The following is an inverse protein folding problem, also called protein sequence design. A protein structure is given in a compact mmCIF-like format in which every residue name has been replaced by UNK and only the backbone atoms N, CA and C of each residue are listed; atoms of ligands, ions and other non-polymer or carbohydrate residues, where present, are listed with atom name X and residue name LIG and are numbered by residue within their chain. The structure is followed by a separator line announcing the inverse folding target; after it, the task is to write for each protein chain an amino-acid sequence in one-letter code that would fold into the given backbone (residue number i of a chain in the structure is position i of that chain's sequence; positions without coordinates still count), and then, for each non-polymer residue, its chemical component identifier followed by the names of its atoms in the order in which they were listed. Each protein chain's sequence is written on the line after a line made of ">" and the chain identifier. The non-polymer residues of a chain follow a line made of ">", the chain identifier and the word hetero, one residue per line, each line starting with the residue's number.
data_IF_697835005247
#
_entry.id   IF_697835005247
#
_cell.length_a   1.000
_cell.length_b   1.000
_cell.length_c   1.000
_cell.angle_alpha   90.00
_cell.angle_beta   90.00
_cell.angle_gamma   90.00
#
_symmetry.space_group_name_H-M   'P 1'
#
loop_
_entity.id
_entity.type
_entity.pdbx_description
1 polymer ?
#
# COMPACT_ATOMS: atom_id res chain seq x y z
N UNK A 1 -9.27 13.42 -25.61
CA UNK A 1 -9.17 14.64 -24.60
C UNK A 1 -9.50 13.54 -23.42
N UNK A 2 -10.51 13.18 -22.67
CA UNK A 2 -11.01 12.52 -21.90
C UNK A 2 -9.66 11.74 -20.39
N UNK A 3 -8.81 10.94 -21.82
CA UNK A 3 -8.09 10.03 -21.23
C UNK A 3 -7.39 10.57 -21.12
N UNK A 4 -6.15 11.39 -21.50
CA UNK A 4 -5.45 12.19 -21.15
C UNK A 4 -5.41 13.17 -20.19
N UNK A 5 -6.40 13.57 -19.81
CA UNK A 5 -7.16 14.15 -18.31
C UNK A 5 -6.63 13.24 -17.34
N UNK A 6 -7.65 12.23 -17.20
CA UNK A 6 -7.81 11.01 -16.46
C UNK A 6 -6.02 10.53 -15.57
N UNK A 7 -5.13 10.33 -16.98
CA UNK A 7 -4.13 10.16 -16.61
C UNK A 7 -3.03 11.07 -16.08
N UNK A 8 -3.39 12.76 -16.28
CA UNK A 8 -2.83 13.68 -15.69
C UNK A 8 -3.63 13.77 -13.88
N UNK A 9 -4.50 13.51 -14.02
CA UNK A 9 -5.17 13.77 -12.63
C UNK A 9 -4.99 12.56 -11.34
N UNK A 10 -4.14 11.09 -12.39
CA UNK A 10 -3.36 10.19 -11.36
C UNK A 10 -2.00 10.62 -11.15
N UNK A 11 -1.02 11.38 -12.37
CA UNK A 11 0.04 11.64 -11.70
C UNK A 11 -0.03 12.83 -11.17
N UNK A 12 -1.17 13.55 -11.13
CA UNK A 12 -0.91 14.92 -9.89
C UNK A 12 -1.32 13.97 -8.60
N UNK A 13 -2.25 13.01 -8.21
CA UNK A 13 -2.51 12.23 -7.11
C UNK A 13 -1.33 11.47 -6.58
N UNK A 14 -0.09 11.23 -7.04
CA UNK A 14 1.38 11.04 -6.97
C UNK A 14 2.28 11.72 -6.28
N UNK A 15 1.95 13.11 -6.59
CA UNK A 15 2.86 14.06 -6.34
C UNK A 15 2.06 14.76 -5.18
N UNK A 16 1.00 14.53 -4.84
CA UNK A 16 -0.03 15.03 -3.82
C UNK A 16 0.44 14.45 -2.88
N UNK A 17 0.70 12.82 -2.99
CA UNK A 17 1.09 11.75 -1.93
C UNK A 17 2.03 11.97 -1.47
N UNK A 18 2.95 12.19 -2.62
CA UNK A 18 3.87 12.15 -1.69
C UNK A 18 4.60 13.84 -0.65
N UNK A 19 4.00 14.62 -1.01
CA UNK A 19 3.68 15.54 0.48
C UNK A 19 2.73 15.72 1.37
N UNK A 20 1.84 14.62 0.88
CA UNK A 20 1.19 14.33 2.10
C UNK A 20 1.42 13.28 3.45
N UNK A 21 2.15 12.34 2.89
CA UNK A 21 2.93 11.24 3.23
C UNK A 21 3.93 11.18 3.10
N UNK A 22 4.98 11.54 2.96
CA UNK A 22 6.44 11.95 2.63
C UNK A 22 7.16 10.25 3.63
N UNK A 23 6.68 10.43 5.01
CA UNK A 23 7.28 9.00 5.45
C UNK A 23 7.25 7.25 5.11
N UNK A 24 5.75 7.51 4.52
CA UNK A 24 5.26 6.58 4.22
C UNK A 24 6.03 5.73 2.66
N UNK A 25 5.80 6.97 2.00
CA UNK A 25 6.71 6.92 0.51
C UNK A 25 7.78 6.53 0.93
N UNK A 26 8.80 6.94 1.58
CA UNK A 26 10.04 6.51 2.22
C UNK A 26 10.39 5.31 2.25
N UNK A 27 9.34 5.21 3.39
CA UNK A 27 9.68 3.45 3.62
C UNK A 27 9.27 2.74 2.12
N UNK A 28 8.19 2.48 1.58
CA UNK A 28 7.80 1.82 0.33
C UNK A 28 9.27 1.70 -0.69
N UNK A 29 9.64 2.98 -0.93
CA UNK A 29 11.49 2.69 -1.49
C UNK A 29 12.23 1.87 -0.48
N UNK A 30 12.32 2.23 0.70
CA UNK A 30 13.45 1.75 1.45
C UNK A 30 13.29 0.17 1.11
N UNK A 31 11.91 -0.12 1.21
CA UNK A 31 11.33 -1.90 1.16
C UNK A 31 11.81 -2.47 -0.29
N UNK A 32 11.27 -1.78 -1.05
CA UNK A 32 11.86 -1.84 -2.34
C UNK A 32 12.90 -2.56 -2.17
N UNK A 33 14.09 -1.37 -2.29
CA UNK A 33 15.49 -1.85 -2.18
C UNK A 33 16.18 -3.17 -1.05
N UNK A 34 15.19 -2.89 -0.33
CA UNK A 34 15.69 -4.04 0.68
C UNK A 34 15.17 -5.55 0.03
N UNK A 35 13.65 -5.56 -0.87
CA UNK A 35 14.11 -7.02 -1.55
C UNK A 35 14.50 -7.21 -2.46
N UNK A 36 14.99 -5.92 -3.17
CA UNK A 36 15.82 -6.43 -4.17
C UNK A 36 17.26 -7.08 -3.55
N UNK A 37 17.88 -6.55 -2.90
CA UNK A 37 19.21 -7.26 -2.25
C UNK A 37 18.83 -8.36 -1.41
N UNK A 38 17.61 -8.72 -0.56
CA UNK A 38 16.96 -10.17 -0.25
C UNK A 38 16.99 -11.14 -1.45
N UNK A 39 16.55 -11.27 -2.61
CA UNK A 39 16.73 -11.50 -4.10
C UNK A 39 17.32 -11.72 -4.31
N UNK A 40 18.72 -11.06 -4.84
CA UNK A 40 20.37 -11.54 -4.96
C UNK A 40 20.76 -11.63 -3.45
N UNK A 41 20.56 -11.78 -2.61
CA UNK A 41 21.38 -12.26 -1.23
C UNK A 41 21.26 -13.88 -1.13
N UNK A 42 19.71 -14.27 -1.47
CA UNK A 42 19.24 -15.66 -1.15
C UNK A 42 19.92 -16.36 -2.45
N UNK A 43 19.82 -15.85 -3.53
CA UNK A 43 20.57 -16.41 -4.70
C UNK A 43 22.11 -16.78 -4.53
N UNK A 44 22.71 -15.81 -3.88
CA UNK A 44 24.40 -15.91 -3.72
C UNK A 44 24.22 -16.72 -2.51
N UNK A 45 23.38 -17.38 -1.89
CA UNK A 45 23.69 -18.35 -0.54
C UNK A 45 24.04 -17.23 0.38
N UNK A 46 24.06 -16.27 0.76
CA UNK A 46 24.64 -15.40 1.65
C UNK A 46 23.71 -15.00 2.98
N UNK A 47 24.05 -15.12 4.15
CA UNK A 47 23.10 -15.08 5.79
C UNK A 47 21.89 -14.53 5.65
N UNK A 48 21.37 -13.90 4.77
CA UNK A 48 20.24 -13.48 4.57
C UNK A 48 19.06 -12.92 6.08
N UNK A 49 19.23 -13.15 7.26
CA UNK A 49 18.50 -12.87 8.16
C UNK A 49 18.42 -11.63 8.72
N UNK A 50 19.64 -11.01 8.67
CA UNK A 50 19.40 -9.55 8.89
C UNK A 50 18.94 -9.06 7.61
N UNK A 51 19.05 -8.87 6.28
CA UNK A 51 17.94 -8.55 5.25
C UNK A 51 16.91 -9.02 5.79
N UNK A 52 16.50 -9.85 5.87
CA UNK A 52 14.93 -10.44 6.13
C UNK A 52 14.06 -9.73 7.29
N UNK A 53 14.73 -10.03 8.65
CA UNK A 53 14.40 -8.90 9.86
C UNK A 53 14.63 -7.24 9.35
N UNK A 54 15.32 -6.71 8.60
CA UNK A 54 15.11 -5.40 8.35
C UNK A 54 13.82 -5.32 7.53
N UNK A 55 13.70 -5.91 6.66
CA UNK A 55 13.00 -6.12 5.32
C UNK A 55 11.18 -6.04 6.26
N UNK A 56 11.06 -6.83 6.76
CA UNK A 56 9.83 -7.10 8.07
C UNK A 56 9.34 -6.27 8.69
N UNK A 57 10.96 -5.49 9.76
CA UNK A 57 10.24 -4.32 10.08
C UNK A 57 9.97 -3.02 9.37
N UNK A 58 10.61 -2.84 8.18
CA UNK A 58 10.04 -1.69 7.65
C UNK A 58 9.08 -2.00 7.05
N UNK A 59 8.23 -3.65 6.67
CA UNK A 59 6.86 -3.53 6.54
C UNK A 59 5.93 -3.22 7.51
N UNK A 60 6.42 -3.49 8.68
CA UNK A 60 5.50 -3.06 10.35
C UNK A 60 5.95 -1.66 10.03
N UNK A 61 6.84 -0.62 9.85
CA UNK A 61 6.72 0.69 9.57
C UNK A 61 6.10 1.04 8.55
N UNK A 62 5.88 1.10 7.65
CA UNK A 62 5.16 1.14 6.67
C UNK A 62 3.49 1.41 7.08
N UNK A 63 3.05 0.38 7.27
CA UNK A 63 1.74 0.02 8.15
C UNK A 63 1.75 1.14 8.75
N UNK A 64 2.23 1.29 9.87
CA UNK A 64 2.23 1.63 11.09
C UNK A 64 2.55 3.37 10.22
N UNK A 65 3.24 3.78 9.95
CA UNK A 65 3.29 5.26 9.47
C UNK A 65 1.86 5.62 8.61
N UNK A 66 1.28 4.96 7.88
CA UNK A 66 0.20 5.31 7.63
C UNK A 66 -0.81 5.50 8.32
N UNK A 67 -1.65 4.45 9.49
CA UNK A 67 -2.29 4.10 10.56
C UNK A 67 -1.95 5.56 11.37
N UNK A 68 -1.38 6.22 11.70
CA UNK A 68 -0.88 6.89 12.40
C UNK A 68 -0.76 8.33 11.92
N UNK A 69 -0.67 8.39 10.54
CA UNK A 69 -0.14 9.77 9.63
C UNK A 69 -2.28 9.73 9.66
N UNK A 70 -2.95 8.61 9.77
CA UNK A 70 -4.34 8.27 9.24
C UNK A 70 -5.13 9.09 10.57
N UNK A 71 -4.56 9.06 11.85
CA UNK A 71 -5.04 9.40 13.27
C UNK A 71 -4.63 10.74 13.08
N UNK A 72 -3.48 11.06 13.06
CA UNK A 72 -3.22 12.18 13.29
C UNK A 72 -3.73 13.23 12.52
N UNK A 73 -4.19 13.21 11.33
CA UNK A 73 -4.67 14.42 10.68
C UNK A 73 -5.73 14.41 10.82
N UNK A 74 -6.59 13.16 11.93
CA UNK A 74 -8.28 13.30 12.09
C UNK A 74 -7.84 13.90 13.17
N UNK A 75 -7.26 13.35 14.27
CA UNK A 75 -7.76 13.58 15.82
C UNK A 75 -6.88 14.93 16.39
N UNK A 76 -5.37 15.30 15.81
CA UNK A 76 -4.62 16.14 15.87
C UNK A 76 -4.53 17.16 15.29
N UNK A 77 -5.64 18.30 15.36
CA UNK A 77 -5.25 19.22 14.25
C UNK A 77 -4.05 20.53 14.42
N UNK A 78 -3.28 20.05 16.03
CA UNK A 78 -2.72 21.08 16.62
C UNK A 78 -0.52 20.49 16.51
N UNK A 79 -0.88 19.44 16.04
CA UNK A 79 0.78 18.96 16.23
C UNK A 79 1.38 18.71 15.17
N UNK A 80 2.49 19.32 14.94
CA UNK A 80 3.41 18.93 13.53
C UNK A 80 3.53 17.67 13.24
N UNK A 81 2.78 17.17 11.77
CA UNK A 81 2.20 16.63 11.85
C UNK A 81 3.29 15.16 10.94
N UNK A 82 4.16 15.64 10.47
CA UNK A 82 5.34 14.96 9.57
C UNK A 82 6.24 14.83 10.88
N UNK A 83 6.67 15.20 11.87
CA UNK A 83 7.95 14.96 12.92
C UNK A 83 7.55 13.92 14.20
N UNK A 84 5.94 14.00 14.50
CA UNK A 84 5.80 13.18 15.13
C UNK A 84 4.84 11.58 14.54
N UNK A 85 4.60 11.67 13.82
CA UNK A 85 4.39 10.61 12.74
C UNK A 85 6.01 9.78 12.73
N UNK A 86 6.86 10.51 12.58
CA UNK A 86 8.02 9.75 12.19
C UNK A 86 8.88 9.51 13.02
N UNK A 87 8.95 10.10 14.36
CA UNK A 87 9.78 9.74 15.36
C UNK A 87 8.76 8.25 16.12
N UNK A 88 7.11 8.50 16.46
CA UNK A 88 6.61 7.17 16.49
C UNK A 88 6.89 6.05 15.93
N UNK A 89 6.65 6.08 14.08
CA UNK A 89 7.11 5.00 13.30
C UNK A 89 8.28 5.03 14.13
N UNK A 90 9.57 5.38 14.25
CA UNK A 90 11.14 5.07 14.52
C UNK A 90 11.08 4.03 15.91
N UNK A 91 10.50 4.90 16.94
CA UNK A 91 9.87 4.56 18.31
C UNK A 91 9.49 2.88 18.14
N UNK A 92 8.74 2.78 17.47
CA UNK A 92 8.05 1.48 17.38
C UNK A 92 8.68 0.21 16.62
N UNK A 93 9.79 0.75 15.59
CA UNK A 93 10.83 0.13 14.44
C UNK A 93 11.97 -0.54 15.31
N UNK A 94 11.88 0.40 16.27
CA UNK A 94 13.39 0.40 17.59
C UNK A 94 12.81 -0.59 18.28
N UNK A 95 11.49 -0.37 19.04
CA UNK A 95 11.22 -0.82 19.66
C UNK A 95 10.62 -2.59 19.65
N UNK A 96 10.21 -2.56 18.71
CA UNK A 96 9.76 -4.06 17.68
C UNK A 96 11.35 -4.83 17.75
N UNK A 97 12.09 -4.06 16.60
CA UNK A 97 13.86 -4.79 16.52
C UNK A 97 13.96 -5.66 17.96
N UNK A 98 13.89 -4.38 18.62
CA UNK A 98 15.04 -5.21 19.98
C UNK A 98 14.08 -6.07 20.87
N UNK A 99 13.17 -5.87 20.95
CA UNK A 99 11.93 -6.59 22.02
C UNK A 99 11.51 -8.13 21.15
N UNK A 100 11.32 -8.30 19.83
CA UNK A 100 10.47 -9.04 19.28
C UNK A 100 11.28 -9.79 18.32
N UNK A 101 12.36 -9.56 18.00
CA UNK A 101 13.17 -9.76 16.36
C UNK A 101 14.69 -10.76 17.17
N UNK A 102 14.32 -11.28 18.05
CA UNK A 102 15.67 -12.31 18.47
C UNK A 102 15.80 -13.43 17.82
N UNK A 103 15.06 -14.70 17.38
CA UNK A 103 14.61 -15.13 16.19
C UNK A 103 13.91 -15.23 15.17
N UNK A 104 13.97 -15.18 14.24
CA UNK A 104 12.45 -15.49 12.99
C UNK A 104 12.19 -17.14 13.17
N UNK A 105 11.55 -17.28 13.74
CA UNK A 105 10.41 -18.38 14.41
C UNK A 105 9.13 -18.30 13.41
N UNK A 106 8.36 -19.21 13.88
CA UNK A 106 7.25 -19.67 13.21
C UNK A 106 6.65 -18.50 14.03
N UNK A 107 6.39 -18.67 15.20
CA UNK A 107 5.63 -17.83 15.97
C UNK A 107 5.89 -16.57 16.39
N UNK A 108 6.77 -15.79 15.48
CA UNK A 108 7.63 -14.46 15.25
C UNK A 108 6.79 -14.25 13.91
N UNK A 109 6.29 -14.77 13.19
CA UNK A 109 5.48 -14.89 11.93
C UNK A 109 4.33 -14.30 12.41
N UNK A 110 3.90 -15.33 13.01
CA UNK A 110 2.36 -15.26 13.43
C UNK A 110 2.38 -13.91 14.34
N UNK A 111 2.49 -13.40 15.04
CA UNK A 111 2.97 -12.36 16.22
C UNK A 111 2.66 -11.18 15.26
N UNK A 112 3.74 -11.34 13.99
CA UNK A 112 3.77 -9.95 12.66
C UNK A 112 2.75 -10.03 12.35
N UNK A 113 2.23 -11.17 11.83
CA UNK A 113 0.72 -10.93 11.31
C UNK A 113 -0.34 -10.43 12.47
N UNK A 114 -0.69 -10.36 12.87
CA UNK A 114 -1.26 -10.46 13.86
C UNK A 114 -1.59 -9.15 13.98
N UNK A 115 -0.20 -8.16 14.58
CA UNK A 115 0.45 -6.79 14.41
C UNK A 115 -0.43 -6.08 13.04
N UNK A 116 -0.02 -6.47 12.02
CA UNK A 116 -0.89 -6.32 10.80
C UNK A 116 -1.77 -6.03 10.42
N UNK A 117 -2.56 -6.95 10.99
CA UNK A 117 -4.03 -7.12 10.74
C UNK A 117 -4.58 -6.26 11.66
N UNK A 118 -3.75 -6.03 12.74
CA UNK A 118 -4.36 -4.92 14.04
C UNK A 118 -4.36 -3.16 13.35
N UNK A 119 -2.63 -3.31 12.89
CA UNK A 119 -2.64 -1.72 12.31
C UNK A 119 -3.48 -1.51 11.48
N UNK A 120 -3.99 -2.42 10.17
CA UNK A 120 -4.85 -2.31 9.01
C UNK A 120 -6.48 -2.66 10.01
N UNK A 121 -6.95 -2.92 10.32
CA UNK A 121 -7.95 -2.89 11.06
C UNK A 121 -8.34 -0.95 12.03
N UNK A 122 -6.55 -0.20 12.41
CA UNK A 122 -6.65 0.70 13.04
C UNK A 122 -7.19 1.73 12.11
N UNK A 123 -6.34 1.43 10.62
CA UNK A 123 -6.94 2.02 9.58
C UNK A 123 -8.61 2.49 9.35
N UNK A 124 -9.31 1.28 9.26
CA UNK A 124 -10.55 1.16 8.94
C UNK A 124 -11.29 1.59 9.65
N UNK A 125 -10.98 1.20 11.69
CA UNK A 125 -11.23 1.90 12.56
C UNK A 125 -11.24 3.41 13.14
N UNK A 126 -10.36 4.06 12.68
CA UNK A 126 -10.12 5.31 13.05
C UNK A 126 -11.13 6.34 12.30
N UNK A 127 -12.30 5.99 11.04
CA UNK A 127 -13.72 6.65 11.21
C UNK A 127 -14.55 6.11 11.80
N UNK A 128 -14.82 4.96 12.62
CA UNK A 128 -15.92 4.85 13.26
C UNK A 128 -16.70 5.63 13.94
N UNK A 129 -15.19 6.12 14.74
CA UNK A 129 -15.55 7.14 15.57
C UNK A 129 -16.19 8.90 16.04
N UNK A 130 -16.35 9.06 14.77
CA UNK A 130 -16.78 10.52 14.32
C UNK A 130 -18.15 11.07 13.54
N UNK A 131 -17.92 9.95 12.93
CA UNK A 131 -19.09 10.10 11.94
C UNK A 131 -19.90 8.45 10.99
N UNK A 132 -20.73 7.75 12.13
CA UNK A 132 -21.39 7.09 12.33
C UNK A 132 -22.43 7.02 10.59
N UNK A 133 -22.74 8.29 10.20
CA UNK A 133 -23.55 7.75 9.34
C UNK A 133 -22.81 7.75 7.67
N UNK A 134 -21.30 8.05 7.23
CA UNK A 134 -20.74 8.41 6.14
C UNK A 134 -19.43 6.67 6.50
N UNK A 135 -19.49 5.70 7.07
CA UNK A 135 -18.87 5.19 7.37
C UNK A 135 -18.90 4.41 6.58
N UNK A 136 -19.77 3.82 5.77
CA UNK A 136 -19.98 2.71 4.75
C UNK A 136 -18.90 3.26 3.47
N UNK A 137 -19.41 4.63 2.99
CA UNK A 137 -19.20 5.14 1.68
C UNK A 137 -17.61 5.32 1.66
N UNK A 138 -16.81 5.59 3.25
CA UNK A 138 -15.49 5.61 3.16
C UNK A 138 -14.92 3.99 3.00
N UNK A 139 -15.49 3.31 3.79
CA UNK A 139 -14.98 1.36 3.44
C UNK A 139 -14.72 1.67 1.57
N UNK A 140 -15.94 1.70 1.23
CA UNK A 140 -16.44 1.51 -0.35
C UNK A 140 -14.84 2.54 -1.17
N UNK A 141 -15.05 3.69 -0.59
CA UNK A 141 -14.07 5.23 -1.00
C UNK A 141 -12.46 4.06 -1.02
N UNK A 142 -12.26 3.93 -0.19
CA UNK A 142 -10.30 2.75 0.52
C UNK A 142 -10.61 1.43 -0.88
N UNK A 143 -12.06 0.58 -0.67
CA UNK A 143 -11.72 -0.36 -1.27
C UNK A 143 -11.98 -0.01 -2.91
N UNK A 144 -12.53 0.86 -3.13
CA UNK A 144 -12.43 1.21 -4.67
C UNK A 144 -11.06 1.81 -4.79
N UNK A 145 -10.46 2.44 -4.57
CA UNK A 145 -9.19 2.71 -3.60
C UNK A 145 -7.93 1.88 -4.31
N UNK A 146 -7.88 0.81 -3.47
CA UNK A 146 -7.25 -0.25 -3.64
C UNK A 146 -7.55 -1.12 -4.73
N UNK A 147 -8.82 -1.04 -5.33
CA UNK A 147 -8.86 -1.62 -6.55
C UNK A 147 -8.32 -0.83 -7.80
N UNK A 148 -8.71 -0.18 -7.75
CA UNK A 148 -7.92 1.21 -9.07
C UNK A 148 -6.81 1.07 -9.20
N UNK A 149 -6.01 1.36 -7.76
CA UNK A 149 -4.57 0.70 -7.99
C UNK A 149 -3.90 -0.26 -8.08
N UNK A 150 -4.61 -1.65 -7.44
CA UNK A 150 -4.42 -2.80 -8.04
C UNK A 150 -4.19 -3.08 -9.96
N UNK A 151 -5.28 -2.64 -10.05
CA UNK A 151 -5.48 -2.90 -11.83
C UNK A 151 -4.51 -1.63 -12.27
N UNK A 152 -4.13 -0.87 -12.13
CA UNK A 152 -2.89 0.56 -12.28
C UNK A 152 -1.66 -0.34 -12.18
N UNK A 153 -1.34 -0.65 -11.69
CA UNK A 153 -0.04 -1.57 -11.14
C UNK A 153 0.16 -2.78 -11.87
N UNK A 154 -1.03 -3.18 -12.02
CA UNK A 154 -1.12 -4.74 -12.83
C UNK A 154 -0.92 -4.62 -14.44
N UNK A 155 -1.77 -3.41 -14.73
CA UNK A 155 -1.21 -2.80 -15.73
C UNK A 155 0.48 -2.34 -16.11
N UNK A 156 0.90 -1.76 -15.32
CA UNK A 156 2.19 -1.36 -15.69
C UNK A 156 3.24 -2.74 -15.43
N UNK A 157 2.96 -3.21 -14.46
CA UNK A 157 3.68 -4.81 -14.38
C UNK A 157 3.83 -5.67 -15.57
N UNK A 158 2.49 -5.79 -16.48
CA UNK A 158 1.80 -6.52 -17.41
C UNK A 158 2.81 -5.95 -18.43
N UNK A 159 3.47 -4.45 -18.62
CA UNK A 159 3.27 -3.56 -19.99
C UNK A 159 5.06 -3.91 -19.81
N UNK A 160 5.47 -3.42 -18.71
CA UNK A 160 6.69 -3.73 -18.96
C UNK A 160 7.46 -5.57 -18.76
N UNK A 161 6.67 -6.18 -18.13
CA UNK A 161 7.22 -7.23 -18.84
C UNK A 161 6.79 -7.78 -20.21
N UNK A 162 6.36 -7.20 -21.08
CA UNK A 162 6.16 -7.71 -22.44
C UNK A 162 6.93 -7.27 -23.10
N UNK A 163 7.41 -6.22 -22.54
CA UNK A 163 8.42 -5.35 -23.30
C UNK A 163 9.44 -5.90 -23.34
N UNK A 164 10.20 -6.35 -21.66
CA UNK A 164 11.55 -7.48 -21.28
C UNK A 164 10.94 -8.76 -22.38
N UNK A 165 9.90 -9.31 -22.08
CA UNK A 165 9.52 -10.52 -23.40
C UNK A 165 9.88 -10.03 -24.73
N UNK A 166 9.59 -9.20 -25.70
CA UNK A 166 9.80 -9.07 -26.66
C UNK A 166 11.10 -8.77 -27.10
N UNK A 167 11.78 -8.11 -26.15
CA UNK A 167 13.30 -7.35 -26.16
C UNK A 167 14.07 -9.06 -25.93
N UNK A 168 13.78 -9.88 -25.45
CA UNK A 168 14.34 -11.14 -25.01
C UNK A 168 14.25 -12.59 -26.54
N UNK A 169 12.56 -12.26 -26.85
CA UNK A 169 12.37 -12.95 -27.95
C UNK A 169 13.20 -12.55 -29.37
N UNK A 170 13.19 -10.99 -29.60
CA UNK A 170 13.82 -10.28 -30.33
C UNK A 170 15.10 -10.24 -31.07
N UNK A 171 15.27 -10.27 -29.59
CA UNK A 171 17.19 -10.27 -29.72
C UNK A 171 18.07 -11.14 -28.98
N UNK A 172 17.49 -12.05 -28.22
CA UNK A 172 17.64 -13.54 -28.00
C UNK A 172 18.79 -13.08 -26.91
N UNK A 173 18.26 -12.01 -25.92
CA UNK A 173 19.24 -11.13 -25.09
C UNK A 173 19.42 -12.00 -23.72
N UNK A 174 18.77 -13.55 -23.82
CA UNK A 174 19.25 -14.78 -22.66
C UNK A 174 18.71 -13.72 -21.07
N UNK A 175 17.93 -12.88 -20.83
CA UNK A 175 17.54 -12.20 -19.58
C UNK A 175 16.72 -12.58 -18.81
N UNK A 176 17.33 -13.22 -17.40
CA UNK A 176 17.47 -13.86 -16.24
C UNK A 176 15.92 -13.34 -15.90
N UNK A 177 15.25 -14.61 -15.53
CA UNK A 177 13.68 -14.11 -15.04
C UNK A 177 13.58 -13.29 -13.61
N UNK A 178 14.80 -12.65 -12.87
CA UNK A 178 14.86 -12.08 -11.89
C UNK A 178 14.53 -10.71 -12.02
N UNK A 179 14.46 -10.38 -13.45
CA UNK A 179 13.89 -9.01 -14.31
C UNK A 179 12.35 -8.77 -13.98
N UNK A 180 11.66 -9.86 -13.75
CA UNK A 180 10.18 -9.71 -13.75
C UNK A 180 10.15 -9.36 -12.55
N UNK A 181 10.71 -10.30 -11.51
CA UNK A 181 10.44 -9.98 -10.04
C UNK A 181 10.85 -8.53 -9.35
N UNK A 182 11.74 -7.83 -10.10
CA UNK A 182 12.12 -6.75 -10.25
C UNK A 182 11.50 -5.03 -10.32
N UNK A 183 10.65 -5.93 -11.32
CA UNK A 183 9.52 -4.89 -12.01
C UNK A 183 8.23 -5.46 -11.40
N UNK A 184 8.01 -6.52 -10.95
CA UNK A 184 6.68 -6.66 -9.88
C UNK A 184 6.70 -5.59 -8.91
N UNK A 185 8.09 -5.76 -7.68
CA UNK A 185 8.80 -4.92 -6.86
C UNK A 185 8.31 -3.66 -7.31
N UNK A 186 8.50 -3.42 -8.27
CA UNK A 186 9.01 -1.64 -8.96
C UNK A 186 7.64 -0.88 -8.98
N UNK A 187 6.57 -1.95 -9.33
CA UNK A 187 5.07 -1.77 -9.79
C UNK A 187 4.14 -1.37 -8.84
N UNK A 188 4.27 -2.30 -7.70
CA UNK A 188 4.02 -2.58 -6.44
C UNK A 188 4.11 -1.23 -5.25
N UNK A 189 6.03 -1.19 -5.35
CA UNK A 189 6.29 0.07 -3.84
C UNK A 189 6.32 0.99 -4.56
N UNK A 190 6.78 1.59 -5.75
CA UNK A 190 7.11 2.68 -6.31
C UNK A 190 6.22 3.21 -6.93
N UNK A 191 5.06 2.59 -7.32
CA UNK A 191 4.34 3.05 -8.41
C UNK A 191 2.98 2.81 -7.84
N UNK A 192 2.25 1.36 -7.08
CA UNK A 192 1.14 0.79 -6.66
C UNK A 192 1.12 1.97 -5.20
N UNK A 193 1.72 1.90 -4.03
CA UNK A 193 2.01 2.49 -2.64
C UNK A 193 1.71 3.51 -2.99
N UNK A 194 2.10 4.88 -3.14
CA UNK A 194 1.82 5.83 -3.38
C UNK A 194 0.29 6.60 -4.16
N UNK A 195 -0.02 5.82 -5.13
CA UNK A 195 -1.09 5.82 -5.79
C UNK A 195 -2.53 5.45 -5.05
N UNK A 196 -2.02 4.21 -4.11
CA UNK A 196 -3.03 3.79 -2.72
C UNK A 196 -3.01 5.15 -1.85
N UNK A 197 -2.42 5.70 -2.33
CA UNK A 197 -1.54 6.37 -0.67
C UNK A 197 -2.61 8.07 -1.62
N UNK A 198 -2.76 8.54 -2.47
CA UNK A 198 -3.62 9.40 -3.21
C UNK A 198 -4.85 9.09 -3.06
N UNK A 199 -5.58 7.78 -3.10
CA UNK A 199 -7.03 7.54 -2.95
C UNK A 199 -7.30 7.45 -1.46
N UNK A 200 -6.37 7.56 -0.24
CA UNK A 200 -7.25 8.00 1.00
C UNK A 200 -7.81 8.92 1.13
N UNK A 201 -9.34 9.05 1.51
CA UNK A 201 -10.30 9.94 1.26
C UNK A 201 -9.87 11.11 2.27
N UNK A 202 -9.50 12.63 2.38
CA UNK A 202 -9.40 13.44 3.05
C UNK A 202 -10.87 13.95 3.85
N UNK A 203 -10.81 14.32 4.83
CA UNK A 203 -12.24 15.16 5.73
C UNK A 203 -13.36 16.10 5.12
N UNK A 204 -12.17 16.85 3.93
CA UNK A 204 -12.91 17.60 3.08
C UNK A 204 -13.86 17.04 1.97
N UNK A 205 -13.26 16.04 1.23
CA UNK A 205 -13.77 15.04 0.10
C UNK A 205 -14.88 13.85 0.66
N UNK A 206 -15.33 14.18 1.69
CA UNK A 206 -16.59 13.33 2.33
C UNK A 206 -17.56 13.99 2.18
N UNK A 207 -17.75 15.48 2.45
CA UNK A 207 -19.10 16.17 1.88
C UNK A 207 -19.29 16.93 0.92
N UNK A 208 -18.53 16.34 -0.36
CA UNK A 208 -18.62 17.03 -1.11
C UNK A 208 -19.41 15.96 -2.69
N UNK A 209 -18.90 14.88 -2.34
CA UNK A 209 -19.24 13.44 -3.91
C UNK A 209 -20.71 12.86 -3.52
N UNK A 210 -21.49 13.04 -3.78
CA UNK A 210 -22.96 11.96 -3.49
C UNK A 210 -22.72 10.83 -4.62
N UNK A 211 -21.67 10.90 -5.13
CA UNK A 211 -21.50 9.11 -6.52
C UNK A 211 -20.92 8.06 -5.99
N UNK A 212 -21.42 7.31 -5.62
CA UNK A 212 -20.90 5.80 -5.30
C UNK A 212 -19.97 5.99 -6.78
N UNK A 213 -18.87 5.18 -6.67
CA UNK A 213 -17.75 4.57 -7.60
C UNK A 213 -18.66 3.34 -8.58
N UNK A 214 -18.84 4.08 -9.92
CA UNK A 214 -19.31 3.25 -10.78
C UNK A 214 -19.12 1.75 -10.89
N UNK A 215 -17.99 1.42 -10.61
CA UNK A 215 -17.38 -0.19 -10.00
C UNK A 215 -18.66 -1.01 -8.65
N UNK A 216 -18.24 -0.09 -7.84
CA UNK A 216 -18.92 -1.02 -6.57
C UNK A 216 -20.49 -0.78 -6.88
N UNK A 217 -21.13 0.16 -7.41
CA UNK A 217 -22.31 0.33 -8.02
C UNK A 217 -22.27 -1.29 -8.94
N UNK A 218 -21.61 -1.13 -9.98
CA UNK A 218 -21.99 -3.04 -10.50
C UNK A 218 -21.68 -4.16 -9.57
N UNK A 219 -20.84 -3.73 -8.98
CA UNK A 219 -20.67 -5.28 -7.95
C UNK A 219 -21.86 -5.80 -6.71
N UNK A 220 -22.38 -4.24 -6.44
CA UNK A 220 -23.53 -4.14 -5.49
C UNK A 220 -24.40 -4.83 -6.49
N UNK A 221 -25.17 -4.10 -7.12
CA UNK A 221 -26.33 -4.23 -8.07
C UNK A 221 -26.41 -5.59 -8.66
N UNK A 222 -25.39 -6.01 -9.55
CA UNK A 222 -24.87 -7.12 -10.29
C UNK A 222 -24.65 -8.70 -9.64
N UNK A 223 -24.02 -8.46 -8.75
CA UNK A 223 -23.17 -9.52 -8.33
C UNK A 223 -23.85 -9.72 -6.92
N UNK A 224 -23.79 -8.62 -5.81
CA UNK A 224 -24.36 -9.08 -4.23
C UNK A 224 -26.00 -8.64 -3.87
N UNK A 225 -26.57 -8.11 -4.69
CA UNK A 225 -27.82 -8.05 -4.59
C UNK A 225 -28.75 -9.42 -5.19
N UNK A 226 -28.35 -9.81 -6.16
CA UNK A 226 -28.91 -11.38 -6.54
C UNK A 226 -28.59 -12.43 -5.79
N UNK A 227 -27.33 -12.81 -5.44
CA UNK A 227 -26.81 -13.67 -4.53
C UNK A 227 -27.24 -13.63 -2.80
N UNK A 228 -27.78 -12.04 -2.83
CA UNK A 228 -28.84 -11.95 -0.91
C UNK A 228 -29.89 -12.38 -1.27
N UNK A 229 -30.57 -12.08 -3.07
CA UNK A 229 -31.90 -12.14 -3.16
C UNK A 229 -32.31 -14.16 -3.46
N UNK A 230 -31.43 -14.52 -3.70
CA UNK A 230 -31.81 -16.06 -3.91
C UNK A 230 -30.98 -16.73 -2.21
N UNK A 231 -30.24 -15.74 -1.63
CA UNK A 231 -30.54 -16.37 -0.24
C UNK A 231 -31.42 -16.12 0.96
N UNK A 232 -33.12 -15.52 0.39
CA UNK A 232 -33.57 -14.54 0.99
C UNK A 232 -35.17 -15.38 0.25
#
# INVERSE_FOLDING_TARGET
>A
MKIIKTIKLQLQGLSTSISRFPVSTLLSFILFILLIMLNEGSANGSDTDFLEKMALVTTLGFFLSVSLTQVLVRFATKLPKIPVSLAATLGFMALYYFLFLNEINSVTMIRLSGTLIFLILTIFYSLKKKNDEHYERYVMKIFSGFFITFLYAAVVFLGISFIILTINALFDANIDGKWYLYTFYASTFIFGTPLLLSKLPTKDELVADTSYSRVFRALLLYILIPLIMVYT
#
